data_IF_534727676227
#
_entry.id   IF_534727676227
#
_cell.length_a   1.000
_cell.length_b   1.000
_cell.length_c   1.000
_cell.angle_alpha   90.00
_cell.angle_beta   90.00
_cell.angle_gamma   90.00
#
_symmetry.space_group_name_H-M   'P 1'
#
loop_
_entity.id
_entity.type
_entity.pdbx_description
1 polymer ?
#
# COMPACT_ATOMS: atom_id res chain seq x y z
N UNK A 1 -9.15 0.62 14.69
CA UNK A 1 -8.60 0.18 15.98
C UNK A 1 -7.48 1.49 15.59
N UNK A 2 -6.76 1.39 17.08
CA UNK A 2 -5.52 2.66 16.98
C UNK A 2 -4.30 1.89 17.51
N UNK A 3 -2.82 1.59 16.57
CA UNK A 3 -2.02 0.96 16.99
C UNK A 3 -1.26 1.97 17.60
N UNK A 4 -0.54 1.74 18.52
CA UNK A 4 0.40 2.47 19.65
C UNK A 4 2.19 1.22 19.48
N UNK A 5 3.05 1.88 20.06
CA UNK A 5 4.02 1.34 20.02
C UNK A 5 4.08 -0.02 20.91
N UNK A 6 3.31 -0.46 21.89
CA UNK A 6 3.33 -1.68 22.23
C UNK A 6 1.59 -2.09 23.11
N UNK A 7 0.58 -1.51 22.59
CA UNK A 7 -0.50 -1.45 22.83
C UNK A 7 -1.62 -1.11 21.36
N UNK A 8 -2.46 -2.07 21.13
CA UNK A 8 -3.27 -1.92 20.15
C UNK A 8 -4.74 -1.94 21.18
N UNK A 9 -5.28 -0.73 20.57
CA UNK A 9 -6.54 -0.32 21.34
C UNK A 9 -7.89 -0.68 20.30
N UNK A 10 -9.38 -0.58 20.35
CA UNK A 10 -10.31 -0.93 19.58
C UNK A 10 -11.48 0.31 20.30
N UNK A 11 -12.17 1.27 19.03
CA UNK A 11 -12.55 2.37 19.86
C UNK A 11 -14.10 2.04 19.04
N UNK A 12 -15.60 2.31 19.41
CA UNK A 12 -16.61 2.68 18.92
C UNK A 12 -16.87 3.71 17.98
N UNK A 13 -16.72 3.98 16.94
CA UNK A 13 -16.83 5.13 16.16
C UNK A 13 -18.41 5.99 16.46
N UNK A 14 -19.60 5.73 17.11
CA UNK A 14 -20.68 6.84 17.49
C UNK A 14 -20.47 7.17 18.53
N UNK A 15 -19.39 6.90 19.63
CA UNK A 15 -19.24 7.63 20.89
C UNK A 15 -18.12 7.44 21.00
N UNK A 16 -17.26 6.89 20.88
CA UNK A 16 -15.23 7.43 21.06
C UNK A 16 -15.27 6.15 22.37
N UNK A 17 -16.09 5.15 22.54
CA UNK A 17 -15.81 4.88 24.17
C UNK A 17 -14.31 4.01 23.27
N UNK A 18 -13.89 3.24 24.34
CA UNK A 18 -12.65 1.97 24.51
C UNK A 18 -13.44 1.10 24.47
N UNK A 19 -13.30 0.01 23.37
CA UNK A 19 -14.38 -1.34 23.46
C UNK A 19 -13.53 -2.26 24.47
N UNK A 20 -11.94 -2.30 23.95
CA UNK A 20 -11.22 -3.36 24.32
C UNK A 20 -9.43 -2.63 23.94
N UNK A 21 -8.17 -2.28 24.86
CA UNK A 21 -7.31 -2.51 24.45
C UNK A 21 -6.22 -3.74 25.32
N UNK A 22 -5.67 -4.04 24.31
CA UNK A 22 -4.90 -5.28 23.91
C UNK A 22 -3.17 -4.52 24.23
N UNK A 23 -2.22 -5.90 24.94
CA UNK A 23 -0.98 -5.23 24.82
C UNK A 23 -0.08 -6.09 23.24
N UNK A 24 0.62 -5.86 22.98
CA UNK A 24 1.36 -6.33 21.77
C UNK A 24 2.28 -7.46 21.95
N UNK A 25 2.58 -8.44 21.95
CA UNK A 25 3.61 -9.59 22.40
C UNK A 25 5.36 -9.12 21.77
N UNK A 26 6.06 -8.98 23.09
CA UNK A 26 7.55 -8.97 22.16
C UNK A 26 7.83 -7.80 21.59
N UNK A 27 6.73 -6.78 22.10
CA UNK A 27 6.57 -5.08 21.96
C UNK A 27 8.45 -4.19 21.99
N UNK A 28 9.20 -4.69 22.77
CA UNK A 28 10.66 -4.33 22.91
C UNK A 28 10.90 -4.41 22.11
N UNK A 29 11.09 -5.85 21.33
CA UNK A 29 12.25 -7.08 20.11
C UNK A 29 11.47 -6.19 18.90
N UNK A 30 9.98 -6.22 19.25
CA UNK A 30 8.65 -6.05 17.34
C UNK A 30 8.39 -4.30 17.63
N UNK A 31 8.65 -4.16 16.23
CA UNK A 31 7.94 -2.49 15.33
C UNK A 31 6.98 -2.94 14.73
N UNK A 32 5.93 -3.19 15.61
CA UNK A 32 4.51 -2.70 14.97
C UNK A 32 4.30 -1.61 14.18
N UNK A 33 3.99 -1.63 13.10
CA UNK A 33 3.56 -0.57 12.38
C UNK A 33 2.49 -1.11 10.90
N UNK A 34 1.92 -1.76 11.03
CA UNK A 34 0.81 -2.01 9.44
C UNK A 34 -0.43 -2.86 10.85
N UNK A 35 -1.73 -1.98 9.91
CA UNK A 35 -2.89 -2.46 10.54
C UNK A 35 -3.64 -2.97 9.41
N UNK A 36 -4.56 -4.30 9.69
CA UNK A 36 -5.13 -4.14 8.27
C UNK A 36 -6.60 -5.10 8.82
N UNK A 37 -7.73 -4.83 8.64
CA UNK A 37 -8.94 -5.34 8.84
C UNK A 37 -10.31 -5.17 7.04
N UNK A 38 -10.47 -6.64 7.28
CA UNK A 38 -11.87 -6.52 6.47
C UNK A 38 -12.93 -6.97 7.21
N UNK A 39 -14.28 -6.85 6.98
CA UNK A 39 -15.57 -7.56 6.97
C UNK A 39 -15.35 -9.42 7.59
N UNK A 40 -14.18 -9.58 7.95
CA UNK A 40 -14.15 -11.16 8.37
C UNK A 40 -14.37 -11.18 10.65
N UNK A 41 -14.14 -10.02 10.60
CA UNK A 41 -14.43 -9.79 12.32
C UNK A 41 -13.30 -10.25 12.96
N UNK A 42 -12.23 -10.23 12.30
CA UNK A 42 -10.73 -9.90 12.63
C UNK A 42 -9.84 -8.85 11.61
N UNK A 43 -9.07 -7.93 13.00
CA UNK A 43 -7.78 -7.51 12.98
C UNK A 43 -6.60 -8.25 12.68
N UNK A 44 -5.56 -7.84 11.71
CA UNK A 44 -4.20 -8.22 11.57
C UNK A 44 -3.45 -6.93 12.06
N UNK A 45 -2.82 -7.48 12.84
CA UNK A 45 -1.28 -6.33 13.24
C UNK A 45 -0.13 -7.31 12.99
N UNK A 46 0.41 -6.30 12.26
CA UNK A 46 1.86 -6.59 11.59
C UNK A 46 3.04 -5.89 12.33
N UNK A 47 3.84 -6.20 12.65
CA UNK A 47 5.00 -6.13 12.98
C UNK A 47 6.62 -6.82 12.59
N UNK A 48 7.75 -5.68 12.47
CA UNK A 48 8.98 -6.79 12.10
C UNK A 48 9.98 -6.61 13.44
N UNK A 49 10.83 -7.48 13.13
CA UNK A 49 11.75 -7.77 14.61
C UNK A 49 12.91 -7.34 13.19
N UNK A 50 13.53 -6.71 12.88
CA UNK A 50 14.68 -6.27 12.31
C UNK A 50 15.61 -7.31 11.46
N UNK A 51 15.86 -7.70 10.72
CA UNK A 51 17.06 -8.63 10.13
C UNK A 51 16.55 -10.14 10.62
N UNK A 52 15.43 -10.33 10.96
CA UNK A 52 14.68 -11.50 11.17
C UNK A 52 13.60 -11.71 10.69
N UNK A 53 12.26 -11.56 10.86
CA UNK A 53 11.21 -12.11 10.19
C UNK A 53 10.29 -10.66 10.59
N UNK A 54 8.86 -11.00 10.23
CA UNK A 54 7.87 -10.40 10.18
C UNK A 54 6.81 -10.95 11.20
N UNK A 55 6.10 -10.42 12.41
CA UNK A 55 5.01 -10.93 13.43
C UNK A 55 3.84 -10.22 12.36
N UNK A 56 2.63 -11.37 12.40
CA UNK A 56 1.64 -11.42 12.06
C UNK A 56 0.46 -11.80 13.39
N UNK A 57 -0.38 -10.70 14.14
CA UNK A 57 -1.16 -10.92 14.69
C UNK A 57 -2.64 -10.84 14.41
N UNK A 58 -3.48 -12.17 14.68
CA UNK A 58 -4.87 -11.65 14.20
C UNK A 58 -6.02 -11.57 15.65
N UNK A 59 -6.20 -10.46 15.86
CA UNK A 59 -7.13 -10.44 16.83
C UNK A 59 -8.81 -9.97 16.66
N UNK A 60 -9.30 -10.41 17.32
CA UNK A 60 -10.87 -10.76 17.55
C UNK A 60 -11.27 -9.12 17.33
N UNK A 61 -12.06 -8.87 16.50
CA UNK A 61 -12.58 -7.47 16.97
C UNK A 61 -13.70 -7.22 17.57
N UNK A 62 -14.25 -8.50 18.78
CA UNK A 62 -15.18 -8.64 18.96
C UNK A 62 -15.02 -8.55 20.81
N UNK A 63 -13.29 -9.50 20.69
CA UNK A 63 -13.10 -9.82 22.72
C UNK A 63 -11.75 -8.85 22.81
N UNK A 64 -11.18 -8.75 21.88
CA UNK A 64 -9.41 -8.69 21.74
C UNK A 64 -8.49 -9.79 21.59
N UNK A 65 -9.30 -11.15 21.60
CA UNK A 65 -8.46 -12.49 22.38
C UNK A 65 -8.08 -11.77 20.52
N UNK A 66 -6.39 -12.64 20.61
CA UNK A 66 -5.20 -12.81 19.88
C UNK A 66 -5.98 -14.94 19.44
N UNK A 67 -6.62 -14.73 18.54
CA UNK A 67 -6.53 -16.16 17.70
C UNK A 67 -5.42 -16.95 16.90
N UNK A 68 -4.46 -15.70 16.21
CA UNK A 68 -3.54 -16.62 15.94
C UNK A 68 -2.72 -15.68 15.87
N UNK A 69 -1.22 -16.14 15.44
CA UNK A 69 0.02 -15.57 15.50
C UNK A 69 1.29 -16.46 15.07
N UNK A 70 1.65 -15.57 13.57
CA UNK A 70 2.42 -16.12 12.40
C UNK A 70 3.98 -15.73 12.52
N UNK A 71 5.12 -16.30 12.47
CA UNK A 71 6.29 -15.35 12.22
C UNK A 71 6.77 -15.94 10.57
N UNK A 72 6.57 -14.90 10.01
CA UNK A 72 7.26 -15.00 8.96
C UNK A 72 8.68 -14.44 8.40
N UNK A 73 9.59 -15.44 7.71
CA UNK A 73 11.25 -15.34 7.45
C UNK A 73 10.83 -14.23 6.48
N UNK A 74 11.84 -13.16 7.11
CA UNK A 74 11.99 -11.85 6.01
C UNK A 74 13.00 -10.52 7.00
N UNK A 75 14.63 -11.73 6.54
CA UNK A 75 15.51 -10.71 7.32
C UNK A 75 15.97 -9.71 6.21
N UNK A 76 15.36 -9.68 5.30
CA UNK A 76 15.98 -8.29 4.22
C UNK A 76 14.85 -6.92 4.70
N UNK A 77 13.57 -7.56 5.32
CA UNK A 77 12.50 -6.26 5.54
C UNK A 77 13.02 -5.24 6.62
N UNK A 78 13.06 -3.91 6.14
CA UNK A 78 13.54 -2.79 7.00
C UNK A 78 12.31 -2.19 7.82
N UNK A 79 11.56 -2.07 7.07
CA UNK A 79 10.23 -0.98 7.73
C UNK A 79 9.08 -1.43 7.13
N UNK A 80 7.78 -1.59 7.95
CA UNK A 80 6.63 -1.72 7.04
C UNK A 80 6.06 -0.06 6.07
N UNK A 81 6.50 0.65 6.50
CA UNK A 81 5.99 2.15 6.80
C UNK A 81 6.54 2.65 5.10
N UNK A 82 5.51 2.62 3.97
CA UNK A 82 5.52 3.01 3.13
C UNK A 82 5.98 1.92 1.90
N UNK A 83 6.91 1.14 2.06
CA UNK A 83 7.51 0.36 1.93
C UNK A 83 6.55 -1.05 1.39
N UNK A 84 5.54 -1.56 2.37
CA UNK A 84 4.33 -2.48 2.21
C UNK A 84 3.27 -1.95 2.15
N UNK A 85 2.51 -2.70 1.67
CA UNK A 85 0.96 -2.53 1.74
C UNK A 85 0.18 -3.60 1.30
N UNK A 86 -1.32 -3.70 1.89
CA UNK A 86 -2.34 -4.94 2.03
C UNK A 86 -2.83 -4.76 0.71
N UNK A 87 -2.91 -5.93 0.07
CA UNK A 87 -3.58 -5.89 -1.36
C UNK A 87 -5.10 -7.05 -1.53
N UNK A 88 -5.72 -6.85 -2.37
CA UNK A 88 -6.44 -8.31 -2.60
C UNK A 88 -7.06 -8.45 -1.24
N UNK A 89 -6.86 -9.77 -0.96
CA UNK A 89 -7.75 -11.08 0.37
C UNK A 89 -6.55 -10.83 1.33
N UNK A 90 -6.18 -9.81 1.91
CA UNK A 90 -5.28 -10.23 3.42
C UNK A 90 -3.84 -10.56 2.39
N UNK A 91 -3.45 -9.92 1.36
CA UNK A 91 -1.90 -10.13 0.73
C UNK A 91 -0.65 -9.00 1.00
N UNK A 92 0.22 -9.02 2.09
CA UNK A 92 0.46 -8.39 1.75
C UNK A 92 2.14 -8.22 1.01
N UNK A 93 2.07 -7.24 0.55
CA UNK A 93 3.30 -7.17 -1.03
C UNK A 93 3.82 -5.99 -0.37
N UNK A 94 5.56 -6.59 -0.63
CA UNK A 94 6.74 -5.43 -0.17
C UNK A 94 7.57 -5.24 -0.68
N UNK A 95 8.23 -3.65 -1.34
CA UNK A 95 9.24 -3.44 -2.01
C UNK A 95 10.34 -3.61 -1.08
N UNK A 96 11.44 -4.37 -2.01
CA UNK A 96 12.85 -4.29 -1.13
C UNK A 96 14.05 -3.57 -2.39
N UNK A 97 14.80 -2.82 -2.13
CA UNK A 97 15.42 -2.26 -3.00
C UNK A 97 16.84 -2.76 -2.81
N UNK A 98 17.58 -3.42 -1.87
CA UNK A 98 18.54 -3.90 -2.05
C UNK A 98 18.33 -5.34 -2.98
N UNK A 99 17.32 -5.95 -2.67
CA UNK A 99 17.40 -7.37 -4.07
C UNK A 99 16.52 -6.71 -5.46
N UNK A 100 16.07 -5.80 -5.50
CA UNK A 100 15.28 -5.35 -6.53
C UNK A 100 14.52 -6.00 -6.85
N UNK A 101 13.53 -6.35 -6.17
CA UNK A 101 12.53 -7.67 -6.02
C UNK A 101 11.16 -6.98 -5.22
N UNK A 102 9.89 -7.62 -5.53
CA UNK A 102 9.00 -7.35 -4.61
C UNK A 102 8.66 -8.73 -3.73
N UNK A 103 8.29 -8.90 -3.05
CA UNK A 103 7.86 -9.71 -1.84
C UNK A 103 6.18 -9.73 -1.17
N UNK A 104 6.06 -11.05 -1.71
CA UNK A 104 4.68 -11.32 -1.47
C UNK A 104 3.89 -12.14 -0.24
N UNK A 105 2.83 -12.13 0.38
CA UNK A 105 2.72 -12.83 1.72
C UNK A 105 1.35 -12.71 1.65
N UNK A 106 0.80 -13.65 1.92
CA UNK A 106 -0.77 -14.51 2.44
C UNK A 106 -1.14 -14.21 3.81
N UNK A 107 -1.48 -13.23 4.37
CA UNK A 107 -1.36 -13.10 5.91
C UNK A 107 -2.58 -14.22 6.70
N UNK A 108 -3.24 -14.89 5.51
CA UNK A 108 -4.12 -15.74 6.53
C UNK A 108 -3.67 -17.34 5.60
N UNK A 109 -3.07 -17.31 4.95
CA UNK A 109 -2.44 -18.96 4.60
C UNK A 109 -1.24 -19.38 4.07
N UNK A 110 -0.40 -18.30 4.42
CA UNK A 110 1.05 -18.42 3.69
C UNK A 110 1.92 -18.03 4.93
N UNK A 111 3.16 -19.22 5.24
CA UNK A 111 3.76 -18.89 5.74
C UNK A 111 5.41 -18.44 5.66
N UNK A 112 5.24 -18.13 3.91
CA UNK A 112 6.83 -17.69 3.87
C UNK A 112 6.88 -16.49 2.90
N UNK A 113 7.58 -15.61 2.39
CA UNK A 113 7.44 -14.47 1.43
C UNK A 113 7.82 -15.52 0.26
N UNK A 114 7.12 -14.92 -0.62
CA UNK A 114 7.38 -15.42 -2.05
C UNK A 114 7.88 -14.16 -2.68
N UNK A 115 9.48 -14.13 -3.01
CA UNK A 115 10.18 -13.12 -3.74
C UNK A 115 9.97 -13.25 -5.59
N UNK A 116 9.82 -11.76 -5.99
CA UNK A 116 9.63 -11.58 -7.43
C UNK A 116 10.04 -10.67 -7.57
N UNK A 117 11.43 -10.98 -9.04
CA UNK A 117 12.51 -9.70 -9.47
C UNK A 117 11.74 -9.08 -9.99
N UNK A 118 11.84 -7.60 -10.14
CA UNK A 118 11.56 -6.55 -10.78
C UNK A 118 11.85 -6.90 -12.19
N UNK A 119 12.73 -7.01 -12.58
CA UNK A 119 13.40 -7.63 -13.82
C UNK A 119 12.36 -8.28 -14.79
N UNK A 120 11.59 -9.86 -14.02
CA UNK A 120 10.34 -10.42 -14.87
C UNK A 120 9.24 -9.43 -14.90
N UNK A 121 9.30 -8.19 -14.55
CA UNK A 121 8.22 -6.98 -14.55
C UNK A 121 8.55 -6.43 -15.74
N UNK A 122 9.82 -6.16 -15.90
CA UNK A 122 10.61 -4.60 -16.89
C UNK A 122 10.89 -3.68 -16.44
N UNK A 123 10.75 -3.98 -14.93
CA UNK A 123 10.79 -2.20 -14.08
C UNK A 123 12.06 -2.34 -13.34
N UNK A 124 12.35 -1.31 -12.78
CA UNK A 124 13.58 -0.82 -12.02
C UNK A 124 13.47 0.16 -11.16
N UNK A 125 14.19 -0.37 -9.63
CA UNK A 125 14.58 1.21 -9.15
C UNK A 125 15.15 2.24 -9.44
N UNK A 126 14.86 3.30 -8.98
CA UNK A 126 15.74 4.44 -8.98
C UNK A 126 16.69 4.51 -8.39
N UNK A 127 18.04 4.80 -8.49
CA UNK A 127 19.28 4.60 -7.40
C UNK A 127 19.25 5.36 -6.46
N UNK A 128 19.07 4.87 -4.81
CA UNK A 128 18.71 5.68 -3.78
C UNK A 128 17.42 6.38 -3.53
N UNK A 129 17.04 5.63 -4.13
CA UNK A 129 14.90 5.84 -4.15
C UNK A 129 14.50 4.89 -3.02
N UNK A 130 13.87 5.22 -1.95
CA UNK A 130 12.63 4.22 -1.48
C UNK A 130 11.87 4.28 -1.81
N UNK A 131 11.40 2.67 -2.36
CA UNK A 131 9.93 2.33 -3.55
C UNK A 131 9.10 2.54 -2.13
N UNK A 132 7.69 2.82 -2.91
CA UNK A 132 6.37 2.75 -2.35
C UNK A 132 5.37 1.77 -2.95
N UNK A 133 4.72 1.30 -1.88
CA UNK A 133 3.33 0.80 -2.86
C UNK A 133 2.05 1.45 -1.68
N UNK A 134 0.93 1.38 -3.09
CA UNK A 134 0.19 2.23 -2.85
C UNK A 134 -1.22 1.30 -3.40
N UNK A 135 -1.58 0.84 -2.04
CA UNK A 135 -2.78 0.22 -2.27
C UNK A 135 -4.24 1.20 -2.46
N UNK A 136 -5.06 0.87 -2.22
CA UNK A 136 -6.69 1.03 -2.43
C UNK A 136 -7.88 0.25 -1.54
N UNK A 137 -8.13 0.39 -0.70
CA UNK A 137 -9.41 -0.49 -0.20
C UNK A 137 -10.28 0.37 0.13
N UNK A 138 -11.66 0.78 -0.77
CA UNK A 138 -12.94 1.62 -1.12
C UNK A 138 -13.55 1.58 0.38
N UNK A 139 -13.75 0.44 0.84
CA UNK A 139 -14.44 0.15 1.22
C UNK A 139 -13.94 -1.09 2.56
N UNK A 140 -13.67 -0.15 3.87
CA UNK A 140 -13.07 -1.15 5.19
C UNK A 140 -13.85 -2.79 5.31
N UNK A 141 -15.09 -2.57 4.78
CA UNK A 141 -16.02 -3.78 4.95
C UNK A 141 -14.98 -4.83 4.14
N UNK A 142 -14.93 -4.38 2.97
CA UNK A 142 -14.23 -5.49 1.11
C UNK A 142 -13.17 -5.47 1.82
N UNK A 143 -12.79 -6.63 0.78
CA UNK A 143 -11.00 -6.84 0.64
C UNK A 143 -10.33 -5.42 -0.14
N UNK A 144 -9.36 -5.13 0.07
CA UNK A 144 -8.35 -4.43 -0.82
C UNK A 144 -8.73 -4.68 -2.29
N UNK A 145 -8.60 -3.75 -3.04
CA UNK A 145 -7.98 -3.58 -4.74
C UNK A 145 -7.05 -4.79 -4.48
N UNK A 146 -7.29 -5.70 -5.56
CA UNK A 146 -5.88 -5.93 -6.09
C UNK A 146 -4.95 -5.41 -6.65
N UNK A 147 -5.35 -3.78 -7.38
CA UNK A 147 -4.76 -3.73 -8.35
C UNK A 147 -4.09 -2.25 -7.28
N UNK A 148 -2.69 -1.91 -7.54
CA UNK A 148 -2.16 -1.20 -6.66
C UNK A 148 -1.09 -0.40 -7.27
N UNK A 149 -0.08 0.68 -7.30
CA UNK A 149 0.88 1.52 -7.69
C UNK A 149 1.83 1.07 -6.80
N UNK A 150 3.18 1.02 -7.42
CA UNK A 150 4.33 0.61 -7.34
C UNK A 150 5.45 1.87 -7.60
N UNK A 151 5.47 2.76 -6.60
CA UNK A 151 6.24 4.04 -6.75
C UNK A 151 7.62 3.66 -7.14
N UNK A 152 8.55 3.57 -7.97
CA UNK A 152 9.80 2.80 -8.74
C UNK A 152 10.90 4.42 -8.82
N UNK A 153 10.36 5.52 -8.30
CA UNK A 153 11.13 7.08 -8.46
C UNK A 153 10.07 7.70 -7.99
N UNK A 154 10.97 9.30 -7.67
CA UNK A 154 9.39 10.43 -7.97
C UNK A 154 8.92 10.66 -8.82
N UNK A 155 9.24 10.99 -10.13
CA UNK A 155 7.98 10.35 -11.21
C UNK A 155 8.13 9.45 -11.82
N UNK A 156 7.98 8.44 -11.72
CA UNK A 156 7.79 7.05 -12.37
C UNK A 156 7.00 6.15 -11.19
N UNK A 157 5.60 5.76 -11.79
CA UNK A 157 4.93 4.99 -10.88
C UNK A 157 4.47 4.06 -12.07
N UNK A 158 3.91 2.66 -11.62
CA UNK A 158 3.75 1.83 -12.56
C UNK A 158 2.98 0.52 -11.61
N UNK A 159 1.21 1.03 -12.29
CA UNK A 159 0.15 0.14 -11.66
C UNK A 159 0.40 -1.55 -12.10
N UNK A 160 0.21 -2.31 -10.95
CA UNK A 160 0.25 -3.95 -11.12
C UNK A 160 -0.84 -4.51 -10.56
N UNK A 161 -1.27 -5.94 -10.42
CA UNK A 161 -2.19 -6.43 -10.38
C UNK A 161 -1.74 -7.82 -9.43
N UNK A 162 -2.39 -8.40 -8.43
CA UNK A 162 -1.58 -9.22 -7.91
C UNK A 162 -3.24 -10.26 -7.86
N UNK A 163 -3.42 -11.28 -8.67
CA UNK A 163 -4.50 -12.28 -8.97
C UNK A 163 -3.80 -13.58 -8.83
N UNK A 164 -4.51 -14.32 -8.06
CA UNK A 164 -4.28 -16.04 -8.36
C UNK A 164 -2.93 -16.59 -7.98
N UNK A 165 -2.33 -15.55 -7.33
CA UNK A 165 -0.86 -16.13 -6.38
C UNK A 165 0.16 -15.46 -7.92
N UNK A 166 -0.20 -14.95 -8.53
CA UNK A 166 0.27 -14.43 -10.08
C UNK A 166 0.47 -12.55 -9.93
N UNK A 167 1.61 -12.33 -10.14
CA UNK A 167 1.44 -10.60 -10.36
C UNK A 167 2.05 -9.98 -11.92
N UNK A 168 1.34 -9.62 -12.49
CA UNK A 168 0.94 -8.35 -13.58
C UNK A 168 1.70 -7.29 -14.00
N UNK A 169 1.94 -6.43 -14.53
CA UNK A 169 2.69 -5.41 -15.38
C UNK A 169 0.94 -5.04 -16.16
N UNK A 170 0.43 -4.19 -15.39
CA UNK A 170 -0.55 -3.52 -16.16
C UNK A 170 -0.26 -1.98 -17.04
N UNK A 171 0.43 -1.38 -15.89
CA UNK A 171 0.39 -0.05 -16.82
C UNK A 171 1.89 0.52 -16.23
N UNK A 172 2.60 1.09 -17.26
CA UNK A 172 3.69 2.38 -16.77
C UNK A 172 3.17 3.82 -17.06
N UNK A 173 3.73 4.68 -16.05
CA UNK A 173 3.84 5.81 -16.16
C UNK A 173 4.84 6.81 -15.58
N UNK A 174 5.49 7.52 -16.88
CA UNK A 174 6.69 8.40 -16.62
C UNK A 174 6.15 9.55 -16.30
N UNK A 175 7.21 10.12 -16.15
CA UNK A 175 6.98 11.81 -15.51
C UNK A 175 6.09 11.77 -15.14
N UNK A 176 5.20 11.18 -14.25
CA UNK A 176 3.93 11.25 -12.98
C UNK A 176 4.91 12.12 -11.99
N UNK A 177 3.46 12.96 -11.57
CA UNK A 177 4.02 13.76 -10.79
C UNK A 177 3.28 13.37 -9.30
N UNK A 178 2.22 12.86 -9.59
CA UNK A 178 1.06 12.04 -8.43
C UNK A 178 0.22 10.83 -9.18
N UNK A 179 -0.23 10.25 -8.31
CA UNK A 179 -1.65 9.18 -8.46
C UNK A 179 -2.31 9.29 -7.47
N UNK A 180 -3.39 8.86 -7.79
CA UNK A 180 -4.65 8.96 -6.49
C UNK A 180 -5.68 7.72 -6.99
N UNK A 181 -6.39 7.28 -5.88
CA UNK A 181 -7.60 6.45 -6.10
C UNK A 181 -8.83 7.15 -5.86
N UNK A 182 -9.73 6.67 -6.44
CA UNK A 182 -10.67 7.10 -6.70
C UNK A 182 -12.07 5.91 -6.94
N UNK A 183 -13.34 5.83 -6.45
CA UNK A 183 -14.26 5.03 -5.96
C UNK A 183 -15.51 5.63 -6.31
N UNK A 184 -16.42 5.62 -7.12
CA UNK A 184 -17.63 5.75 -7.40
C UNK A 184 -18.70 4.53 -7.76
N UNK A 185 -19.50 4.18 -6.45
CA UNK A 185 -20.04 3.19 -6.24
C UNK A 185 -19.85 1.77 -6.50
N UNK A 186 -19.87 0.61 -7.70
CA UNK A 186 -18.42 -0.20 -7.79
C UNK A 186 -17.24 -0.15 -8.39
N UNK A 187 -17.27 0.60 -9.33
CA UNK A 187 -16.01 1.18 -10.31
C UNK A 187 -15.01 2.23 -9.59
N UNK A 188 -13.71 1.49 -9.28
CA UNK A 188 -12.12 2.29 -8.77
C UNK A 188 -11.83 2.69 -10.04
N UNK A 189 -11.24 4.01 -10.32
CA UNK A 189 -10.16 4.47 -10.87
C UNK A 189 -9.42 5.16 -10.61
N UNK A 190 -7.95 5.43 -11.40
CA UNK A 190 -7.01 5.89 -11.12
C UNK A 190 -6.66 7.42 -11.85
N UNK A 191 -6.58 8.52 -11.19
CA UNK A 191 -6.20 9.11 -11.70
C UNK A 191 -4.60 9.71 -11.44
N UNK A 192 -3.92 9.89 -12.52
CA UNK A 192 -2.57 9.92 -12.91
C UNK A 192 -2.15 11.79 -13.24
N UNK A 193 -1.04 12.50 -12.43
CA UNK A 193 -0.87 14.05 -12.82
C UNK A 193 0.51 13.78 -13.54
N UNK A 194 0.45 13.89 -14.91
CA UNK A 194 1.74 14.16 -15.83
C UNK A 194 2.11 15.28 -16.25
N UNK A 195 2.88 16.18 -15.93
CA UNK A 195 3.57 17.41 -16.52
C UNK A 195 4.31 16.90 -17.57
N UNK A 196 3.96 17.92 -18.42
CA UNK A 196 4.48 18.02 -19.73
C UNK A 196 5.31 19.25 -20.14
N UNK A 197 6.16 18.99 -20.18
CA UNK A 197 7.64 19.93 -20.70
C UNK A 197 8.11 20.90 -21.94
N UNK A 198 7.11 21.57 -22.23
CA UNK A 198 7.05 21.93 -23.28
C UNK A 198 7.47 24.00 -23.03
N UNK A 199 8.68 23.84 -22.76
CA UNK A 199 8.98 25.24 -22.90
C UNK A 199 8.24 26.22 -22.20
N UNK A 200 9.01 26.78 -21.19
CA UNK A 200 8.17 27.91 -20.48
C UNK A 200 6.81 27.57 -19.73
N UNK A 201 6.77 27.44 -18.32
CA UNK A 201 5.18 27.31 -17.50
C UNK A 201 4.48 26.16 -17.91
N UNK A 202 5.04 24.91 -16.58
CA UNK A 202 4.43 23.35 -16.70
C UNK A 202 3.05 23.77 -16.13
N UNK A 203 2.41 22.85 -17.45
CA UNK A 203 1.33 22.31 -17.96
C UNK A 203 0.89 20.64 -17.61
N UNK A 204 0.29 21.02 -16.37
CA UNK A 204 -0.02 19.48 -16.05
C UNK A 204 -1.07 18.97 -16.76
N UNK A 205 -1.13 17.78 -16.88
CA UNK A 205 -2.47 17.23 -17.22
C UNK A 205 -3.30 16.16 -16.80
N UNK A 206 -4.47 15.88 -16.39
CA UNK A 206 -5.25 15.11 -15.53
C UNK A 206 -5.29 13.95 -16.18
N UNK A 207 -5.01 12.93 -15.96
CA UNK A 207 -5.70 11.09 -16.82
C UNK A 207 -6.68 10.63 -15.59
N UNK A 208 -7.99 10.63 -16.19
CA UNK A 208 -8.76 9.29 -15.53
C UNK A 208 -8.17 8.17 -16.43
N UNK A 209 -7.68 7.33 -15.89
CA UNK A 209 -7.71 5.88 -16.14
C UNK A 209 -8.51 5.14 -15.24
N UNK A 210 -9.76 4.68 -16.31
CA UNK A 210 -10.72 3.71 -15.83
C UNK A 210 -10.55 2.32 -16.45
N UNK A 211 -10.73 1.49 -15.03
CA UNK A 211 -10.20 0.09 -15.21
C UNK A 211 -11.15 -0.89 -16.05
N UNK A 212 -11.56 -0.26 -17.11
CA UNK A 212 -11.82 -0.74 -18.56
C UNK A 212 -11.71 0.27 -19.44
N UNK A 213 -10.67 -0.30 -19.89
CA UNK A 213 -10.20 -0.65 -21.51
C UNK A 213 -10.12 0.62 -22.14
N UNK A 214 -10.41 1.65 -22.11
CA UNK A 214 -10.93 3.20 -23.11
C UNK A 214 -10.47 3.74 -22.02
N UNK A 215 -8.92 5.09 -22.88
CA UNK A 215 -8.71 6.35 -22.38
C UNK A 215 -9.87 6.91 -22.71
N UNK A 216 -10.94 7.71 -22.36
CA UNK A 216 -11.69 9.18 -22.68
C UNK A 216 -10.98 10.62 -21.73
N UNK A 217 -10.22 11.22 -22.60
CA UNK A 217 -9.59 12.71 -21.83
C UNK A 217 -11.05 13.42 -21.59
N UNK A 218 -11.06 13.68 -20.36
CA UNK A 218 -12.30 14.79 -19.66
C UNK A 218 -11.08 16.04 -19.89
N UNK A 219 -11.18 17.24 -20.54
CA UNK A 219 -10.69 18.75 -20.16
C UNK A 219 -11.29 19.19 -19.37
N UNK A 220 -10.69 19.70 -18.21
CA UNK A 220 -11.10 20.95 -17.38
C UNK A 220 -10.35 21.50 -16.59
N UNK A 221 -9.41 22.64 -17.10
CA UNK A 221 -8.59 23.49 -16.52
C UNK A 221 -8.73 24.67 -15.66
N UNK A 222 -7.83 24.57 -14.65
CA UNK A 222 -7.52 25.89 -13.79
C UNK A 222 -6.14 25.72 -13.70
N UNK A 223 -5.61 26.76 -14.29
CA UNK A 223 -4.65 27.46 -13.97
C UNK A 223 -3.54 27.40 -12.78
N UNK A 224 -2.87 26.76 -12.24
CA UNK A 224 -1.70 27.33 -11.21
C UNK A 224 -0.34 28.00 -11.21
N UNK A 225 -1.31 29.30 -10.69
CA UNK A 225 -0.05 30.37 -10.53
C UNK A 225 1.32 29.78 -9.63
N UNK A 226 2.27 30.29 -10.46
CA UNK A 226 3.81 30.04 -9.82
C UNK A 226 3.38 32.26 -8.69
N UNK A 227 3.42 31.31 -7.49
CA UNK A 227 4.15 32.57 -6.65
C UNK A 227 5.44 33.44 -6.76
N UNK A 228 5.81 34.17 -7.35
CA UNK A 228 7.02 34.90 -7.34
C UNK A 228 6.97 35.81 -5.80
N UNK A 229 7.87 35.21 -4.59
CA UNK A 229 8.78 35.90 -4.15
C UNK A 229 9.58 36.88 -4.81
N UNK A 230 9.45 38.17 -4.65
CA UNK A 230 9.99 39.02 -4.29
C UNK A 230 9.99 39.96 -3.12
N UNK A 231 11.11 39.67 -2.59
CA UNK A 231 11.59 40.84 -1.57
C UNK A 231 12.33 40.88 -0.97
#
# INVERSE_FOLDING_TARGET
AVLKKAAISLHYLSNGHLKWVEHLPESESTRYQLLYSRGTGVIHVLGIVPQSHLNVLTFSVEDGEITEQTKVAAPWLKSLNGACSVVGEAVLVCADVDTHSLYVCSLETEQEMKQIPLQSLDLEFADGFQPRVLATQPNLINASRTQFFLQLSPTHFSLLQYKHGLLSHLRDFQQAALVSFATTGEKTVAAVLTCRSELVGAICWYYVAELRSVAVPWCGCRKCFPSQAKG
#
